data_IF_687313036444
#
_entry.id   IF_687313036444
#
_cell.length_a   1.000
_cell.length_b   1.000
_cell.length_c   1.000
_cell.angle_alpha   90.00
_cell.angle_beta   90.00
_cell.angle_gamma   90.00
#
_symmetry.space_group_name_H-M   'P 1'
#
loop_
_entity.id
_entity.type
_entity.pdbx_description
1 polymer ?
#
# COMPACT_ATOMS: atom_id res chain seq x y z
N UNK A 1 23.74 25.93 -12.40
CA UNK A 1 22.94 25.24 -13.09
C UNK A 1 24.03 24.24 -12.22
N UNK A 2 23.30 22.76 -11.51
CA UNK A 2 23.26 21.44 -11.30
C UNK A 2 24.76 21.15 -11.52
N UNK A 3 24.91 20.49 -10.81
CA UNK A 3 24.26 19.24 -10.20
C UNK A 3 25.53 18.38 -9.12
N UNK A 4 24.23 17.88 -8.01
CA UNK A 4 24.87 17.06 -6.94
C UNK A 4 25.72 16.20 -7.11
N UNK A 5 26.61 15.80 -6.09
CA UNK A 5 27.42 14.69 -6.15
C UNK A 5 26.59 13.25 -6.08
N UNK A 6 27.63 12.21 -6.43
CA UNK A 6 27.33 10.61 -6.19
C UNK A 6 27.35 10.06 -4.90
N UNK A 7 26.42 9.59 -3.82
CA UNK A 7 26.53 8.82 -3.62
C UNK A 7 25.29 8.04 -3.01
N UNK A 8 24.98 6.79 -3.77
CA UNK A 8 24.52 5.78 -2.92
C UNK A 8 24.93 4.50 -4.06
N UNK A 9 25.97 3.57 -3.81
CA UNK A 9 26.46 2.12 -3.77
C UNK A 9 25.63 1.18 -3.13
N UNK A 10 25.59 0.22 -3.58
CA UNK A 10 24.73 -0.94 -2.34
C UNK A 10 23.35 -0.64 -2.75
N UNK A 11 22.81 -1.89 -4.08
CA UNK A 11 22.95 -3.69 -4.32
C UNK A 11 22.99 -4.13 -5.33
N UNK A 12 24.54 -4.68 -4.86
CA UNK A 12 24.72 -5.79 -6.18
C UNK A 12 24.40 -7.38 -5.78
N UNK A 13 23.06 -7.50 -5.76
CA UNK A 13 22.10 -8.95 -5.72
C UNK A 13 21.09 -9.24 -6.93
N UNK A 14 21.73 -10.46 -7.64
CA UNK A 14 20.93 -10.68 -8.78
C UNK A 14 20.80 -9.79 -9.79
N UNK A 15 20.64 -9.94 -10.77
CA UNK A 15 20.41 -8.91 -11.97
C UNK A 15 19.36 -9.67 -13.23
N UNK A 16 19.30 -10.44 -13.74
CA UNK A 16 18.36 -11.43 -14.49
C UNK A 16 17.02 -10.92 -14.19
N UNK A 17 16.30 -11.90 -13.26
CA UNK A 17 15.30 -11.26 -12.03
C UNK A 17 14.75 -9.89 -11.90
N UNK A 18 15.11 -9.30 -11.67
CA UNK A 18 14.60 -7.53 -11.86
C UNK A 18 14.25 -7.34 -13.08
N UNK A 19 15.31 -7.89 -13.86
CA UNK A 19 15.10 -6.90 -15.44
C UNK A 19 13.87 -7.54 -15.98
N UNK A 20 13.59 -9.22 -15.73
CA UNK A 20 11.81 -9.93 -16.53
C UNK A 20 10.94 -9.45 -15.24
N UNK A 21 10.94 -8.79 -14.67
CA UNK A 21 10.34 -8.13 -13.71
C UNK A 21 9.65 -6.54 -14.12
N UNK A 22 10.76 -5.78 -14.39
CA UNK A 22 10.75 -4.54 -15.35
C UNK A 22 10.11 -4.63 -16.47
N UNK A 23 10.48 -5.43 -17.48
CA UNK A 23 10.21 -5.87 -18.56
C UNK A 23 8.20 -6.23 -18.99
N UNK A 24 8.30 -7.17 -17.50
CA UNK A 24 6.72 -7.29 -17.82
C UNK A 24 6.15 -6.58 -17.50
N UNK A 25 6.24 -5.44 -16.23
CA UNK A 25 5.57 -3.72 -16.02
C UNK A 25 5.26 -3.21 -17.13
N UNK A 26 6.45 -3.11 -17.33
CA UNK A 26 6.26 -2.35 -19.17
C UNK A 26 5.29 -2.66 -20.60
N UNK A 27 5.79 -4.02 -20.50
CA UNK A 27 4.77 -4.68 -21.28
C UNK A 27 2.90 -4.80 -20.76
N UNK A 28 2.73 -4.51 -19.42
CA UNK A 28 1.52 -4.41 -19.19
C UNK A 28 0.92 -3.20 -19.40
N UNK A 29 1.75 -2.15 -19.22
CA UNK A 29 1.61 -0.84 -18.97
C UNK A 29 0.97 -0.47 -20.89
N UNK A 30 2.17 -0.85 -21.32
CA UNK A 30 2.13 -0.63 -22.61
C UNK A 30 0.73 -0.88 -23.02
N UNK A 31 0.17 -2.45 -22.85
CA UNK A 31 -1.40 -3.10 -23.01
C UNK A 31 -2.23 -2.04 -22.81
N UNK A 32 -2.46 -1.31 -21.12
CA UNK A 32 -3.05 -0.52 -20.89
C UNK A 32 -3.00 0.70 -21.48
N UNK A 33 -2.17 1.07 -22.07
CA UNK A 33 -2.07 2.36 -23.34
C UNK A 33 -2.92 2.25 -24.17
N UNK A 34 -2.33 1.15 -24.97
CA UNK A 34 -3.10 0.51 -26.27
C UNK A 34 -4.76 0.05 -26.19
N UNK A 35 -5.25 -0.27 -25.22
CA UNK A 35 -6.37 -0.81 -24.96
C UNK A 35 -7.25 0.43 -24.43
N UNK A 36 -6.76 1.80 -23.95
CA UNK A 36 -6.93 2.96 -23.48
C UNK A 36 -7.73 2.60 -22.04
N UNK A 37 -7.01 1.71 -21.48
CA UNK A 37 -7.57 1.02 -20.06
C UNK A 37 -6.66 1.79 -18.87
N UNK A 38 -7.37 2.20 -18.16
CA UNK A 38 -6.60 2.53 -16.57
C UNK A 38 -6.08 1.36 -15.94
N UNK A 39 -4.75 1.71 -15.73
CA UNK A 39 -4.13 0.20 -15.07
C UNK A 39 -4.18 0.24 -13.70
N UNK A 40 -3.98 -1.35 -13.20
CA UNK A 40 -5.04 -1.18 -11.80
C UNK A 40 -4.15 -0.60 -10.71
N UNK A 41 -4.73 0.32 -10.17
CA UNK A 41 -4.28 0.72 -9.15
C UNK A 41 -3.31 0.28 -7.84
N UNK A 42 -2.34 -0.43 -7.13
CA UNK A 42 -2.44 -1.16 -5.95
C UNK A 42 -3.28 -1.06 -4.83
N UNK A 43 -3.94 -1.56 -4.11
CA UNK A 43 -4.47 -1.47 -3.30
C UNK A 43 -4.07 -0.74 -1.84
N UNK A 44 -3.39 0.88 -1.83
CA UNK A 44 -2.69 1.36 -0.79
C UNK A 44 -3.40 0.97 1.09
N UNK A 45 -2.40 -0.30 0.93
CA UNK A 45 -2.53 -0.78 2.49
C UNK A 45 -3.06 0.02 3.78
N UNK A 46 -3.26 1.68 3.48
CA UNK A 46 -3.97 2.59 4.44
C UNK A 46 -5.06 2.78 3.94
N UNK A 47 -6.41 3.01 4.81
CA UNK A 47 -7.59 2.93 4.67
C UNK A 47 -7.92 3.77 5.65
N UNK A 48 -8.28 5.41 4.78
CA UNK A 48 -8.78 6.32 5.59
C UNK A 48 -10.03 6.88 5.69
N UNK A 49 -10.63 6.81 7.02
CA UNK A 49 -12.82 6.75 7.19
C UNK A 49 -12.58 7.81 8.28
N UNK A 50 -13.76 8.70 7.81
CA UNK A 50 -14.52 9.26 9.28
C UNK A 50 -15.56 8.91 9.52
N UNK A 51 -15.12 7.88 11.22
CA UNK A 51 -16.18 7.47 11.75
C UNK A 51 -16.91 7.82 12.34
N UNK A 52 -16.71 9.62 12.74
CA UNK A 52 -17.67 10.26 13.77
C UNK A 52 -16.96 10.02 15.15
N UNK A 53 -17.29 10.94 15.65
CA UNK A 53 -16.67 11.06 17.23
C UNK A 53 -17.00 10.34 18.49
N UNK A 54 -18.46 9.81 18.18
CA UNK A 54 -19.43 8.63 19.06
C UNK A 54 -18.89 7.32 18.74
N UNK A 55 -18.35 6.65 17.38
CA UNK A 55 -18.24 5.66 16.96
C UNK A 55 -16.76 5.81 17.11
N UNK A 56 -16.09 6.43 17.37
CA UNK A 56 -14.43 6.43 17.30
C UNK A 56 -14.88 6.44 18.87
N UNK A 57 -15.25 7.08 20.00
CA UNK A 57 -15.13 7.35 21.63
C UNK A 57 -15.38 5.46 21.99
N UNK A 58 -16.32 5.04 21.22
CA UNK A 58 -16.75 3.44 21.58
C UNK A 58 -15.77 2.29 21.62
N UNK A 59 -15.48 2.46 20.19
CA UNK A 59 -13.75 1.84 19.72
C UNK A 59 -12.79 1.88 20.60
N UNK A 60 -12.33 3.17 20.45
CA UNK A 60 -11.63 3.33 21.35
C UNK A 60 -11.41 2.43 22.69
N UNK A 61 -12.77 2.92 23.30
CA UNK A 61 -12.90 2.21 25.05
C UNK A 61 -12.72 0.83 24.87
N UNK A 62 -13.26 0.18 23.76
CA UNK A 62 -13.19 -1.56 23.33
C UNK A 62 -11.53 -1.75 23.08
N UNK A 63 -10.85 -0.88 22.29
CA UNK A 63 -9.54 -1.15 22.22
C UNK A 63 -8.78 -1.49 23.16
N UNK A 64 -9.12 -0.61 24.12
CA UNK A 64 -8.43 -0.18 25.25
C UNK A 64 -8.82 -1.69 26.43
N UNK A 65 -9.82 -2.06 26.70
CA UNK A 65 -10.47 -3.48 27.06
C UNK A 65 -9.90 -4.24 26.90
N UNK A 66 -9.67 -4.79 25.21
CA UNK A 66 -9.02 -5.69 24.79
C UNK A 66 -7.43 -5.77 24.56
N UNK A 67 -6.78 -4.68 25.11
CA UNK A 67 -5.04 -4.12 24.91
C UNK A 67 -4.65 -4.35 23.92
N UNK A 68 -5.93 -4.08 22.42
CA UNK A 68 -5.23 -4.07 21.47
C UNK A 68 -5.10 -2.24 20.72
N UNK A 69 -4.21 -2.07 19.72
CA UNK A 69 -4.63 -0.66 19.04
C UNK A 69 -6.45 -0.49 18.67
N UNK A 70 -6.63 0.58 18.40
CA UNK A 70 -7.75 1.04 17.70
C UNK A 70 -8.01 0.11 16.17
N UNK A 71 -7.03 0.18 15.27
CA UNK A 71 -6.61 0.08 13.99
C UNK A 71 -6.61 -1.47 14.03
N UNK A 72 -6.03 -2.28 14.92
CA UNK A 72 -6.30 -3.52 14.75
C UNK A 72 -7.40 -3.96 15.66
N UNK A 73 -8.52 -3.67 16.69
CA UNK A 73 -9.49 -4.03 16.54
C UNK A 73 -10.70 -3.47 15.08
N UNK A 74 -10.03 -2.68 14.45
CA UNK A 74 -11.45 -2.15 13.32
C UNK A 74 -10.74 -3.09 12.29
N UNK A 75 -9.60 -3.70 11.79
CA UNK A 75 -9.50 -4.87 11.33
C UNK A 75 -9.66 -6.26 11.52
N UNK A 76 -9.69 -6.83 12.62
CA UNK A 76 -10.41 -7.86 13.18
C UNK A 76 -12.10 -7.51 12.86
N UNK A 77 -12.93 -6.70 12.86
CA UNK A 77 -14.09 -6.39 12.82
C UNK A 77 -14.76 -6.53 11.41
N UNK A 78 -13.64 -5.83 10.38
CA UNK A 78 -13.79 -6.28 8.83
C UNK A 78 -13.62 -7.45 8.32
N UNK A 79 -12.60 -8.26 8.97
CA UNK A 79 -12.44 -9.25 8.89
C UNK A 79 -13.29 -10.59 8.70
N UNK A 80 -13.88 -9.83 9.45
CA UNK A 80 -15.34 -10.71 10.14
C UNK A 80 -16.81 -10.54 9.16
N UNK A 81 -16.47 -9.19 8.44
CA UNK A 81 -17.64 -9.13 7.50
C UNK A 81 -17.46 -9.50 6.20
N UNK A 82 -16.22 -9.58 5.64
CA UNK A 82 -15.70 -9.71 4.03
C UNK A 82 -15.31 -11.63 3.96
#
# INVERSE_FOLDING_TARGET
MRSCGSSLKIVRRNLSMRRDFYDGIDDYLAMCKEKSITPEQPFKGSFNVRVGLNLHRRLAIEAEQHGISLNSLIVERLEHHV
#
